data_IF_128533740772
#
_entry.id   IF_128533740772
#
_cell.length_a   1.000
_cell.length_b   1.000
_cell.length_c   1.000
_cell.angle_alpha   90.00
_cell.angle_beta   90.00
_cell.angle_gamma   90.00
#
_symmetry.space_group_name_H-M   'P 1'
#
loop_
_entity.id
_entity.type
_entity.pdbx_description
1 polymer ?
#
# COMPACT_ATOMS: atom_id res chain seq x y z
N UNK A 1 -1.59 6.68 3.05
CA UNK A 1 -0.46 6.74 3.22
C UNK A 1 0.03 7.33 3.84
N UNK A 2 1.37 7.10 5.07
CA UNK A 2 1.90 8.11 5.61
C UNK A 2 3.73 7.58 4.89
N UNK A 3 4.14 8.49 4.51
CA UNK A 3 5.74 8.67 4.07
C UNK A 3 6.67 8.44 5.27
N UNK A 4 7.34 7.26 5.18
CA UNK A 4 8.05 6.81 6.03
C UNK A 4 9.88 7.48 6.16
N UNK A 5 10.07 7.83 6.83
CA UNK A 5 11.15 8.17 7.21
C UNK A 5 12.48 7.56 7.30
N UNK A 6 12.65 7.21 6.67
CA UNK A 6 13.93 6.42 6.79
C UNK A 6 15.20 7.48 7.25
N UNK A 7 15.84 8.45 7.20
CA UNK A 7 17.24 9.28 8.00
C UNK A 7 16.60 8.93 9.45
N UNK A 8 15.53 9.26 9.67
CA UNK A 8 15.30 9.52 10.97
C UNK A 8 15.36 7.81 11.74
N UNK A 9 14.82 7.23 11.11
CA UNK A 9 14.46 5.80 11.57
C UNK A 9 15.83 5.35 11.84
N UNK A 10 17.13 5.55 11.02
CA UNK A 10 18.91 5.18 10.81
C UNK A 10 19.26 5.91 12.30
N UNK A 11 18.83 7.31 11.96
CA UNK A 11 19.11 7.54 13.51
C UNK A 11 18.72 7.29 14.99
N UNK A 12 18.01 6.07 14.81
CA UNK A 12 17.52 5.60 16.27
C UNK A 12 16.30 6.30 16.67
N UNK A 13 15.28 7.61 16.62
CA UNK A 13 14.62 7.75 17.04
C UNK A 13 13.26 7.31 17.38
N UNK A 14 13.01 6.09 16.41
CA UNK A 14 12.00 5.24 16.97
C UNK A 14 11.73 3.51 16.43
N UNK A 15 11.09 3.10 16.81
CA UNK A 15 11.34 1.72 16.46
C UNK A 15 10.22 1.64 16.22
N UNK A 16 10.03 0.46 15.08
CA UNK A 16 9.05 -0.09 14.34
C UNK A 16 8.03 -1.42 13.99
N UNK A 17 7.31 -1.39 15.15
CA UNK A 17 6.44 -2.55 15.32
C UNK A 17 6.21 -3.27 14.23
N UNK A 18 5.93 -4.63 14.26
CA UNK A 18 5.22 -5.37 13.00
C UNK A 18 4.11 -6.13 13.67
N UNK A 19 3.03 -6.40 13.47
CA UNK A 19 1.88 -7.37 14.41
C UNK A 19 1.99 -8.75 13.75
N UNK A 20 2.05 -8.27 12.26
CA UNK A 20 2.32 -9.71 11.38
C UNK A 20 3.53 -10.12 11.05
N UNK A 21 3.73 -11.30 10.38
CA UNK A 21 4.89 -12.32 9.35
C UNK A 21 4.81 -11.61 8.23
N UNK A 22 3.80 -11.03 7.59
CA UNK A 22 4.19 -10.12 6.58
C UNK A 22 4.20 -8.96 6.10
N UNK A 23 4.03 -8.24 7.99
CA UNK A 23 4.63 -6.81 7.94
C UNK A 23 6.14 -6.85 8.33
N UNK A 24 6.49 -7.92 9.20
CA UNK A 24 8.16 -8.00 9.14
C UNK A 24 8.64 -8.17 7.95
N UNK A 25 8.24 -9.02 7.11
CA UNK A 25 8.56 -9.68 5.92
C UNK A 25 8.73 -8.30 4.80
N UNK A 26 8.03 -7.89 4.99
CA UNK A 26 8.06 -6.22 4.15
C UNK A 26 8.99 -5.22 4.55
N UNK A 27 9.19 -4.76 5.87
CA UNK A 27 10.18 -4.31 6.70
C UNK A 27 10.94 -4.70 6.35
N UNK A 28 11.31 -5.71 6.81
CA UNK A 28 13.13 -6.61 6.23
C UNK A 28 13.38 -6.07 4.77
N UNK A 29 12.29 -6.09 3.61
CA UNK A 29 12.79 -6.23 2.61
C UNK A 29 13.09 -4.71 2.37
N UNK A 30 12.37 -3.55 2.62
CA UNK A 30 12.35 -1.95 2.63
C UNK A 30 13.75 -2.18 3.82
N UNK A 31 14.05 -2.50 4.69
CA UNK A 31 15.36 -2.07 4.92
C UNK A 31 16.79 -2.28 4.26
N UNK A 32 16.29 -3.60 4.03
CA UNK A 32 17.28 -4.19 2.58
C UNK A 32 17.78 -3.50 1.57
N UNK A 33 16.84 -2.87 0.98
CA UNK A 33 16.39 -2.02 -0.29
C UNK A 33 17.53 -0.35 0.15
N UNK A 34 16.86 -0.04 1.60
CA UNK A 34 17.81 1.30 2.01
C UNK A 34 19.31 1.02 2.66
N UNK A 35 19.81 -0.17 1.95
CA UNK A 35 21.38 -0.70 2.19
C UNK A 35 21.84 -1.02 3.69
N UNK A 36 20.36 -1.10 4.46
CA UNK A 36 20.61 -1.55 5.68
C UNK A 36 21.05 -3.00 6.35
N UNK A 37 21.79 -3.40 7.67
CA UNK A 37 22.16 -4.97 7.69
C UNK A 37 21.73 -5.45 8.65
N UNK A 38 21.40 -6.33 9.72
CA UNK A 38 21.66 -6.80 10.59
C UNK A 38 22.49 -6.62 11.59
N UNK A 39 22.63 -5.98 13.32
CA UNK A 39 24.08 -6.08 13.51
C UNK A 39 24.75 -7.18 13.44
N UNK A 40 24.66 -8.31 13.18
CA UNK A 40 25.58 -9.32 12.92
C UNK A 40 26.43 -9.07 11.21
N UNK A 41 26.36 -8.07 10.74
CA UNK A 41 26.32 -8.01 9.62
C UNK A 41 25.64 -8.49 8.56
N UNK A 42 24.53 -9.74 8.88
CA UNK A 42 23.76 -10.04 7.72
C UNK A 42 22.86 -9.55 7.22
N UNK A 43 22.13 -10.28 6.19
CA UNK A 43 21.31 -9.04 5.03
C UNK A 43 19.60 -9.85 6.30
N UNK A 44 18.92 -8.79 5.48
CA UNK A 44 17.55 -9.06 6.70
C UNK A 44 16.80 -10.09 5.89
N UNK A 45 17.13 -9.77 4.08
CA UNK A 45 16.39 -11.10 3.65
C UNK A 45 16.73 -12.62 4.10
N UNK A 46 17.37 -12.94 4.70
CA UNK A 46 17.93 -14.21 5.47
C UNK A 46 17.11 -14.72 6.42
N UNK A 47 16.51 -13.81 7.29
CA UNK A 47 15.70 -13.90 8.59
C UNK A 47 15.05 -12.39 8.71
N UNK A 48 13.20 -12.81 9.57
CA UNK A 48 12.76 -11.41 9.71
C UNK A 48 12.99 -11.65 11.33
N UNK A 49 13.43 -12.50 12.22
CA UNK A 49 13.38 -12.66 13.64
C UNK A 49 12.22 -12.72 14.33
N UNK A 50 11.49 -12.52 13.24
CA UNK A 50 9.47 -12.51 13.70
C UNK A 50 8.81 -13.39 15.09
N UNK A 51 9.63 -14.59 14.60
CA UNK A 51 9.30 -16.29 15.37
C UNK A 51 9.54 -16.10 17.12
N UNK A 52 10.48 -15.19 17.02
CA UNK A 52 10.96 -15.13 19.06
C UNK A 52 10.08 -14.20 19.69
N UNK A 53 8.92 -12.83 19.04
CA UNK A 53 8.67 -11.77 19.97
C UNK A 53 7.08 -12.46 18.85
N UNK A 54 6.90 -13.17 17.72
CA UNK A 54 5.37 -12.67 17.41
C UNK A 54 4.66 -11.25 17.08
N UNK A 55 3.42 -11.10 17.15
CA UNK A 55 2.71 -9.99 16.94
C UNK A 55 3.41 -9.46 17.73
N UNK A 56 4.44 -9.35 18.56
CA UNK A 56 5.22 -8.03 19.67
C UNK A 56 6.79 -7.62 19.04
N UNK A 57 6.24 -8.10 17.85
CA UNK A 57 8.27 -7.96 17.32
C UNK A 57 8.10 -6.34 16.94
N UNK A 58 9.46 -5.79 17.63
CA UNK A 58 9.74 -4.63 16.55
C UNK A 58 11.17 -4.87 16.37
N UNK A 59 11.53 -3.30 15.45
CA UNK A 59 13.21 -3.45 14.69
C UNK A 59 13.14 -1.93 15.07
N UNK A 60 14.78 -1.88 14.72
CA UNK A 60 15.25 -0.46 14.63
C UNK A 60 16.59 -0.31 14.26
N UNK A 61 16.73 1.17 13.73
CA UNK A 61 17.71 1.60 12.46
C UNK A 61 19.31 1.19 13.15
N UNK A 62 19.18 0.35 14.07
CA UNK A 62 20.68 -0.46 14.27
C UNK A 62 20.53 -1.93 14.01
N UNK A 63 19.74 -2.58 13.41
CA UNK A 63 19.33 -3.68 12.98
C UNK A 63 19.16 -4.83 14.36
N UNK A 64 18.54 -4.15 15.19
CA UNK A 64 17.92 -4.84 16.49
C UNK A 64 16.83 -5.23 16.23
N UNK A 65 16.08 -6.22 16.98
CA UNK A 65 14.93 -6.96 16.86
C UNK A 65 14.47 -7.04 18.20
N UNK A 66 13.42 -6.59 18.61
CA UNK A 66 13.24 -7.30 20.62
C UNK A 66 11.64 -6.76 20.77
N UNK A 67 11.23 -6.98 21.63
CA UNK A 67 9.75 -7.20 21.83
C UNK A 67 9.34 -5.66 21.95
N UNK A 68 7.93 -5.29 21.78
CA UNK A 68 7.52 -4.31 22.06
C UNK A 68 7.78 -3.96 23.29
N UNK A 69 7.64 -4.87 24.47
CA UNK A 69 7.79 -4.48 25.82
C UNK A 69 8.91 -3.49 26.07
N UNK A 70 10.10 -4.43 25.55
CA UNK A 70 11.65 -3.28 25.88
C UNK A 70 11.54 -2.12 24.66
N UNK A 71 11.19 -1.91 23.84
CA UNK A 71 11.41 -0.34 23.23
C UNK A 71 10.28 0.39 23.86
N UNK A 72 9.04 -0.41 24.49
CA UNK A 72 8.10 0.55 25.50
C UNK A 72 9.14 1.30 26.50
N UNK A 73 9.90 0.31 27.15
CA UNK A 73 10.49 0.14 28.61
C UNK A 73 11.69 1.33 28.59
N UNK A 74 11.97 1.89 27.21
CA UNK A 74 13.90 2.37 26.93
C UNK A 74 12.83 3.30 26.40
N UNK A 75 11.62 3.85 26.43
CA UNK A 75 11.04 4.95 25.91
C UNK A 75 11.33 5.37 24.44
N UNK A 76 11.39 4.62 23.38
CA UNK A 76 11.17 4.55 22.57
C UNK A 76 10.20 5.00 22.15
N UNK A 77 9.43 6.07 21.06
CA UNK A 77 8.58 6.03 20.26
C UNK A 77 8.60 4.49 19.51
N UNK A 78 7.16 4.65 18.98
CA UNK A 78 7.19 2.93 18.02
C UNK A 78 5.93 3.56 17.49
N UNK A 79 6.46 3.20 16.19
CA UNK A 79 5.69 3.65 14.87
C UNK A 79 5.27 1.97 14.54
N UNK A 80 3.91 1.78 14.18
CA UNK A 80 3.30 0.59 13.31
C UNK A 80 3.63 0.68 12.45
N UNK A 81 4.24 -0.49 11.58
CA UNK A 81 4.71 -0.94 10.32
C UNK A 81 3.10 -0.68 9.02
N UNK A 82 1.53 -1.03 9.62
CA UNK A 82 1.22 -0.91 9.03
C UNK A 82 0.32 0.05 8.63
N UNK A 83 1.12 0.92 9.34
CA UNK A 83 0.63 2.91 8.64
C UNK A 83 1.61 3.35 7.30
N UNK A 84 2.74 2.26 7.14
CA UNK A 84 3.21 2.51 5.84
C UNK A 84 3.68 1.52 5.19
N UNK A 85 3.27 0.47 5.15
CA UNK A 85 3.09 -0.53 4.37
C UNK A 85 2.01 -0.13 2.95
N UNK A 86 3.08 -0.41 1.86
CA UNK A 86 1.86 -0.79 0.69
C UNK A 86 1.18 -2.05 0.53
N UNK A 87 0.57 -2.22 1.64
CA UNK A 87 -0.88 -3.56 1.65
C UNK A 87 -1.33 -3.31 -0.05
N UNK A 88 -1.53 -4.35 -0.49
CA UNK A 88 -2.08 -4.60 -1.82
C UNK A 88 -3.73 -4.21 -1.40
N UNK A 89 -4.74 -3.51 -1.71
CA UNK A 89 -6.07 -3.38 -1.68
C UNK A 89 -6.84 -4.13 -2.44
N UNK A 90 -7.28 -4.86 -1.96
CA UNK A 90 -7.67 -5.94 -2.43
C UNK A 90 -9.15 -5.86 -2.31
N UNK A 91 -10.01 -6.55 -2.81
CA UNK A 91 -11.69 -6.59 -3.07
C UNK A 91 -12.20 -6.92 -1.88
N UNK A 92 -11.71 -7.88 -0.68
CA UNK A 92 -11.32 -7.93 0.74
C UNK A 92 -11.56 -7.12 1.46
N UNK A 93 -10.35 -5.72 1.18
CA UNK A 93 -10.81 -4.51 2.22
C UNK A 93 -11.18 -3.32 1.79
N UNK A 94 -12.44 -3.62 0.96
CA UNK A 94 -13.59 -3.13 0.72
C UNK A 94 -15.21 -3.27 1.65
N UNK A 95 -15.10 -2.25 2.26
CA UNK A 95 -16.20 -2.02 3.45
C UNK A 95 -17.25 -1.20 3.09
N UNK A 96 -18.40 -1.61 3.82
CA UNK A 96 -19.99 -0.92 4.11
C UNK A 96 -19.69 0.60 3.98
N UNK A 97 -19.83 1.23 2.86
CA UNK A 97 -19.63 3.10 3.45
C UNK A 97 -18.30 3.62 2.89
N UNK A 98 -17.48 2.95 2.09
CA UNK A 98 -16.43 2.94 0.96
C UNK A 98 -17.45 3.43 -0.07
N UNK A 99 -16.29 4.40 -1.02
CA UNK A 99 -16.96 4.61 -1.76
C UNK A 99 -15.59 4.32 -3.12
N UNK A 100 -15.93 4.02 -3.79
CA UNK A 100 -14.75 3.26 -5.26
C UNK A 100 -14.97 4.63 -6.35
N UNK A 101 -14.72 4.82 -7.36
CA UNK A 101 -14.16 5.25 -8.35
C UNK A 101 -13.55 4.16 -9.64
N UNK A 102 -14.16 4.29 -10.75
CA UNK A 102 -14.17 3.45 -11.34
C UNK A 102 -13.17 4.29 -12.67
N UNK A 103 -12.19 3.33 -13.79
CA UNK A 103 -11.87 3.89 -15.04
C UNK A 103 -12.58 4.51 -15.76
N UNK A 104 -13.79 4.62 -15.80
CA UNK A 104 -14.34 5.48 -16.89
C UNK A 104 -15.00 6.50 -15.78
N UNK A 105 -14.32 6.89 -14.67
CA UNK A 105 -15.33 8.17 -13.58
C UNK A 105 -16.43 7.66 -12.99
N UNK A 106 -16.77 6.54 -13.03
CA UNK A 106 -18.49 6.47 -12.34
C UNK A 106 -17.80 6.42 -10.74
N UNK A 107 -18.32 6.91 -10.15
CA UNK A 107 -18.45 6.90 -8.15
C UNK A 107 -19.56 5.63 -7.97
N UNK A 108 -19.16 4.85 -7.42
CA UNK A 108 -20.20 3.75 -6.36
C UNK A 108 -19.89 3.90 -5.12
N UNK A 109 -20.92 3.43 -4.54
CA UNK A 109 -20.86 3.26 -2.89
C UNK A 109 -20.66 1.73 -2.37
N UNK A 110 -20.10 1.46 -1.76
CA UNK A 110 -19.67 0.09 -1.23
C UNK A 110 -21.24 0.05 -0.06
N UNK A 111 -21.75 -1.01 -0.31
CA UNK A 111 -23.12 -1.47 0.79
C UNK A 111 -23.54 -2.85 0.38
N UNK A 112 -23.44 -3.71 1.49
CA UNK A 112 -24.02 -5.06 1.73
C UNK A 112 -23.51 -5.80 0.08
N UNK A 113 -22.43 -5.94 -0.09
CA UNK A 113 -21.71 -7.17 -0.97
C UNK A 113 -22.08 -6.19 -2.45
N UNK A 114 -22.29 -5.02 -2.56
CA UNK A 114 -22.75 -4.38 -3.23
C UNK A 114 -21.68 -2.89 -3.99
N UNK A 115 -21.67 -2.47 -5.13
CA UNK A 115 -20.86 -1.16 -5.26
C UNK A 115 -22.13 -0.77 -6.06
N UNK A 116 -22.68 0.39 -5.23
CA UNK A 116 -24.61 0.87 -5.59
C UNK A 116 -24.19 2.69 -6.37
N UNK A 117 -25.14 2.59 -6.87
CA UNK A 117 -25.25 4.11 -7.41
C UNK A 117 -26.67 4.60 -7.79
N UNK A 118 -26.97 5.71 -8.64
CA UNK A 118 -28.40 5.74 -8.93
C UNK A 118 -28.56 5.09 -10.16
N UNK A 119 -29.79 4.15 -10.34
CA UNK A 119 -29.63 3.09 -11.78
C UNK A 119 -28.95 2.41 -12.00
N UNK A 120 -28.17 2.29 -11.10
CA UNK A 120 -26.60 1.01 -11.24
C UNK A 120 -26.20 0.28 -9.66
N UNK A 121 -26.15 -0.76 -10.18
CA UNK A 121 -24.63 -1.63 -9.38
C UNK A 121 -24.15 -2.46 -9.41
N UNK A 122 -23.24 -3.05 -9.45
CA UNK A 122 -22.24 -3.96 -9.25
C UNK A 122 -21.74 -5.00 -8.40
N UNK A 123 -21.73 -6.10 -8.21
CA UNK A 123 -21.65 -7.30 -7.59
C UNK A 123 -20.28 -6.99 -7.25
N UNK A 124 -19.59 -7.23 -5.67
CA UNK A 124 -18.26 -6.72 -5.24
C UNK A 124 -17.24 -8.41 -6.04
N UNK A 125 -18.21 -9.68 -5.85
CA UNK A 125 -18.01 -10.77 -6.40
C UNK A 125 -17.35 -10.78 -7.78
N UNK A 126 -17.95 -9.82 -8.92
CA UNK A 126 -17.64 -9.42 -10.00
C UNK A 126 -16.56 -8.95 -10.37
N UNK A 127 -15.42 -8.78 -8.80
CA UNK A 127 -14.42 -8.15 -9.48
C UNK A 127 -12.88 -9.33 -8.91
N UNK A 128 -12.30 -9.44 -9.82
CA UNK A 128 -10.40 -9.70 -8.79
C UNK A 128 -10.10 -9.44 -7.77
N UNK A 129 -9.47 -10.33 -7.10
CA UNK A 129 -8.47 -8.93 -5.64
C UNK A 129 -7.79 -8.18 -5.95
N UNK A 130 -7.27 -7.72 -7.85
CA UNK A 130 -6.67 -6.65 -7.65
C UNK A 130 -7.81 -5.60 -8.15
N UNK A 131 -8.94 -5.90 -8.05
CA UNK A 131 -9.94 -4.98 -8.14
C UNK A 131 -10.40 -4.62 -9.59
N UNK A 132 -9.86 -5.41 -10.47
CA UNK A 132 -10.68 -5.53 -11.58
C UNK A 132 -11.77 -6.35 -12.15
N UNK A 133 -12.22 -5.64 -13.34
CA UNK A 133 -13.97 -5.47 -13.80
C UNK A 133 -14.47 -7.21 -14.65
N UNK A 134 -14.45 -7.78 -13.69
CA UNK A 134 -14.76 -9.62 -15.25
C UNK A 134 -16.06 -9.67 -15.31
N UNK A 135 -17.26 -8.76 -15.41
CA UNK A 135 -18.60 -8.85 -15.37
C UNK A 135 -18.88 -8.69 -17.21
N UNK A 136 -17.50 -7.99 -18.13
CA UNK A 136 -17.52 -8.23 -19.27
C UNK A 136 -16.23 -8.63 -19.87
N UNK A 137 -16.00 -9.71 -20.78
CA UNK A 137 -14.83 -9.28 -21.32
C UNK A 137 -14.10 -8.30 -22.11
N UNK A 138 -13.01 -8.05 -21.60
CA UNK A 138 -12.17 -7.03 -22.75
C UNK A 138 -12.66 -5.57 -21.94
N UNK A 139 -13.60 -5.33 -21.28
CA UNK A 139 -13.90 -4.08 -20.80
C UNK A 139 -13.58 -3.70 -19.89
N UNK A 140 -12.45 -2.53 -19.68
CA UNK A 140 -11.32 -2.51 -18.41
C UNK A 140 -11.91 -1.09 -17.70
N UNK A 141 -12.99 -0.29 -18.54
CA UNK A 141 -13.50 0.91 -17.41
C UNK A 141 -14.21 0.33 -16.11
N UNK A 142 -14.69 -0.74 -15.99
CA UNK A 142 -15.48 -0.93 -14.62
C UNK A 142 -14.17 -1.08 -13.63
N UNK A 143 -12.98 -1.23 -13.99
CA UNK A 143 -11.93 -1.97 -13.33
C UNK A 143 -12.14 -0.47 -12.04
N UNK A 144 -11.54 -0.67 -10.81
CA UNK A 144 -11.69 0.33 -9.64
C UNK A 144 -10.12 1.16 -9.75
N UNK A 145 -10.36 1.94 -9.52
CA UNK A 145 -9.27 2.95 -9.57
C UNK A 145 -8.86 3.61 -8.47
N UNK A 146 -10.05 4.26 -7.19
CA UNK A 146 -9.75 4.88 -6.51
C UNK A 146 -10.67 4.01 -5.71
N UNK A 147 -10.52 3.90 -4.24
CA UNK A 147 -11.14 3.76 -3.10
C UNK A 147 -11.24 5.27 -2.04
N UNK A 148 -12.40 5.17 -1.55
CA UNK A 148 -12.09 6.88 -0.76
C UNK A 148 -12.99 6.40 0.54
N UNK A 149 -12.71 6.67 1.71
CA UNK A 149 -13.47 7.09 2.87
C UNK A 149 -14.52 8.49 2.37
N UNK A 150 -15.95 8.63 3.53
CA UNK A 150 -16.67 9.21 3.70
C UNK A 150 -16.31 10.36 4.68
N UNK A 151 -16.07 11.60 4.68
CA UNK A 151 -16.16 12.24 5.60
C UNK A 151 -17.23 13.47 6.02
N UNK A 152 -17.41 13.16 7.48
CA UNK A 152 -19.08 13.19 7.64
C UNK A 152 -19.21 14.92 7.76
N UNK A 153 -18.10 15.92 7.61
CA UNK A 153 -18.75 16.94 8.09
C UNK A 153 -19.25 17.89 6.49
N UNK A 154 -19.83 17.45 5.72
CA UNK A 154 -20.75 17.89 4.43
C UNK A 154 -21.76 17.00 3.85
N UNK A 155 -21.80 16.15 4.53
CA UNK A 155 -23.10 15.20 4.20
C UNK A 155 -24.50 15.64 4.64
N UNK A 156 -25.62 16.25 3.29
CA UNK A 156 -26.89 16.48 3.27
C UNK A 156 -27.85 15.57 3.08
N UNK A 157 -27.25 15.13 1.88
CA UNK A 157 -27.98 13.12 1.15
C UNK A 157 -27.29 12.62 0.81
N UNK A 158 -27.75 11.31 0.33
CA UNK A 158 -27.31 10.60 -0.52
C UNK A 158 -26.12 10.40 -1.45
N UNK A 159 -26.35 11.75 -2.17
CA UNK A 159 -25.89 11.96 -3.52
C UNK A 159 -24.66 13.09 -3.03
N UNK A 160 -24.49 13.14 -1.92
CA UNK A 160 -23.36 13.98 -1.41
C UNK A 160 -22.02 13.34 -1.21
N UNK A 161 -22.45 11.70 -0.95
CA UNK A 161 -21.61 10.89 -1.00
C UNK A 161 -20.74 10.46 -2.38
N UNK A 162 -21.01 10.96 -3.46
CA UNK A 162 -20.06 11.12 -4.81
C UNK A 162 -19.39 12.55 -5.04
N UNK A 163 -19.39 13.50 -3.51
CA UNK A 163 -18.90 14.76 -3.90
C UNK A 163 -17.15 14.69 -3.56
N UNK A 164 -16.33 14.98 -4.62
CA UNK A 164 -15.05 14.48 -4.15
C UNK A 164 -14.56 15.66 -3.10
N UNK A 165 -15.35 16.84 -2.62
CA UNK A 165 -14.88 17.46 -1.27
C UNK A 165 -15.45 17.07 -0.11
N UNK A 166 -16.15 15.69 -0.10
CA UNK A 166 -16.75 14.83 1.03
C UNK A 166 -15.83 13.39 1.13
N UNK A 167 -14.95 13.53 0.44
CA UNK A 167 -14.68 11.99 0.52
C UNK A 167 -12.86 12.66 1.10
N UNK A 168 -12.43 11.20 1.57
CA UNK A 168 -10.99 11.35 1.76
C UNK A 168 -10.31 9.75 1.02
N UNK A 169 -9.09 10.28 0.05
CA UNK A 169 -8.84 9.36 -0.71
C UNK A 169 -7.77 7.94 0.00
N UNK A 170 -8.18 6.70 0.38
CA UNK A 170 -7.23 6.31 0.73
C UNK A 170 -6.77 5.06 -0.02
N UNK A 171 -7.04 4.83 -1.29
CA UNK A 171 -6.69 4.37 -2.19
C UNK A 171 -6.22 4.61 -3.61
N UNK A 172 -5.80 4.44 -4.61
CA UNK A 172 -5.47 4.83 -5.50
C UNK A 172 -4.30 3.51 -6.46
N UNK A 173 -5.11 3.36 -7.90
CA UNK A 173 -4.30 2.33 -8.75
C UNK A 173 -2.91 2.73 -8.97
N UNK A 174 -1.90 2.13 -8.91
CA UNK A 174 -0.71 2.82 -9.58
C UNK A 174 -0.84 1.73 -11.10
N UNK A 175 -1.15 2.34 -11.70
CA UNK A 175 -0.81 1.71 -13.32
C UNK A 175 0.86 1.65 -13.36
N UNK A 176 0.26 0.27 -13.18
CA UNK A 176 2.48 -0.22 -14.13
C UNK A 176 2.39 0.17 -15.50
N UNK A 177 3.37 1.31 -15.66
CA UNK A 177 3.87 1.97 -17.04
C UNK A 177 4.06 0.35 -17.65
N UNK A 178 3.36 0.14 -18.90
CA UNK A 178 3.86 -0.31 -19.91
C UNK A 178 4.53 0.43 -20.65
N UNK A 179 6.16 0.11 -21.06
CA UNK A 179 6.95 0.56 -21.73
C UNK A 179 7.70 -0.28 -22.73
N UNK A 180 8.03 -0.01 -24.00
CA UNK A 180 8.26 -0.99 -24.87
C UNK A 180 10.59 -1.32 -24.20
N UNK A 181 10.41 -2.11 -24.66
CA UNK A 181 12.06 -2.29 -24.86
C UNK A 181 12.86 -0.96 -25.05
N UNK A 182 12.56 -0.32 -26.16
CA UNK A 182 12.99 0.82 -26.77
C UNK A 182 12.77 1.97 -25.47
N UNK A 183 11.76 1.98 -24.83
CA UNK A 183 11.13 3.24 -24.45
C UNK A 183 11.70 3.56 -23.35
N UNK A 184 12.19 1.86 -22.69
CA UNK A 184 13.43 2.00 -21.60
C UNK A 184 14.66 2.47 -21.90
N UNK A 185 15.18 1.87 -23.06
CA UNK A 185 16.44 2.17 -23.48
C UNK A 185 16.70 3.69 -23.87
N UNK A 186 15.91 4.66 -24.37
CA UNK A 186 15.85 5.74 -24.74
C UNK A 186 16.11 6.63 -22.87
N UNK A 187 14.81 6.00 -21.96
CA UNK A 187 14.99 6.89 -20.87
C UNK A 187 16.10 6.26 -20.12
N UNK A 188 17.02 4.80 -20.25
CA UNK A 188 17.93 4.97 -19.69
C UNK A 188 19.35 5.89 -20.40
N UNK A 189 19.24 5.52 -21.40
CA UNK A 189 20.47 6.67 -22.09
C UNK A 189 20.26 7.91 -21.87
N UNK A 190 18.82 8.54 -21.58
CA UNK A 190 18.82 10.38 -21.44
C UNK A 190 19.09 10.15 -19.96
N UNK A 191 19.15 9.22 -18.99
CA UNK A 191 19.47 9.07 -17.82
C UNK A 191 21.02 9.19 -17.62
N UNK A 192 21.80 8.18 -18.35
CA UNK A 192 22.75 8.29 -17.63
C UNK A 192 23.48 9.13 -19.26
N UNK A 193 23.38 9.68 -19.66
CA UNK A 193 23.74 10.02 -21.05
C UNK A 193 24.86 9.15 -22.08
N UNK A 194 25.01 7.98 -21.91
CA UNK A 194 25.57 6.90 -22.62
C UNK A 194 24.55 6.30 -23.66
N UNK A 195 25.49 5.58 -24.65
CA UNK A 195 24.25 5.24 -25.95
C UNK A 195 24.06 2.94 -24.97
N UNK A 196 22.71 3.04 -25.23
CA UNK A 196 22.76 1.44 -24.83
C UNK A 196 22.07 0.32 -25.68
N UNK A 197 23.41 -0.53 -25.81
CA UNK A 197 22.81 -1.56 -26.66
C UNK A 197 22.30 -2.71 -26.04
N UNK A 198 21.00 -3.22 -26.74
CA UNK A 198 20.51 -3.81 -25.74
C UNK A 198 20.00 -5.40 -26.74
N UNK A 199 21.08 -6.20 -25.96
CA UNK A 199 21.14 -7.79 -27.14
C UNK A 199 19.93 -8.46 -26.21
N UNK A 200 20.07 -9.59 -27.17
CA UNK A 200 18.99 -10.24 -26.94
C UNK A 200 19.29 -11.66 -26.34
#
# INVERSE_FOLDING_TARGET
MRKFNWDEFKEVKFAVHCKTEEEAKDFCRQMYKHGMVWGSGNSYLSCTHYEKYKDKTCYDGQGVYQSYDHFKKYRYEILEWSDYMDKEFTKADLEDGMVVEQKNGNMYLVLAGKAVRKGRCNRIDGYTDDLKWEGRTGYTGGDIVKVYRITPESLGCIEDVFIKSNLELIWERTESKKMTVEEMKQKLEELTGEEIEVTA
#
